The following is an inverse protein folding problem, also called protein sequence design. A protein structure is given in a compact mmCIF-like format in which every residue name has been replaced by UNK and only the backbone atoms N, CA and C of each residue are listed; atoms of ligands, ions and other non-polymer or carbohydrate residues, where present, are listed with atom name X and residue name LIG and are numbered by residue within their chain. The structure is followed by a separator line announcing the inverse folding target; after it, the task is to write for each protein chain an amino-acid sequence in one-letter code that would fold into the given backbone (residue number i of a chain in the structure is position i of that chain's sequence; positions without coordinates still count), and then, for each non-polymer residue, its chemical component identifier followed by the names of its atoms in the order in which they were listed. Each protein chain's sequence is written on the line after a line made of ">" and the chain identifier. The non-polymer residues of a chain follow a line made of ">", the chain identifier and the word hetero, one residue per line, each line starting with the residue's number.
data_IF_485301132021
#
_entry.id   IF_485301132021
#
_cell.length_a   1.000
_cell.length_b   1.000
_cell.length_c   1.000
_cell.angle_alpha   90.00
_cell.angle_beta   90.00
_cell.angle_gamma   90.00
#
_symmetry.space_group_name_H-M   'P 1'
#
loop_
_entity.id
_entity.type
_entity.pdbx_description
1 polymer ?
#
# COMPACT_ATOMS: atom_id res chain seq x y z
N UNK A 1 38.15 -7.94 -45.11
CA UNK A 1 38.05 -6.80 -44.98
C UNK A 1 37.33 -6.81 -43.65
N UNK A 2 37.93 -6.30 -42.66
CA UNK A 2 37.61 -6.09 -41.36
C UNK A 2 36.33 -5.13 -41.45
N UNK A 3 35.35 -4.93 -41.72
CA UNK A 3 34.63 -4.11 -41.47
C UNK A 3 34.77 -3.31 -40.00
N UNK A 4 35.07 -1.83 -40.04
CA UNK A 4 35.23 -1.04 -38.93
C UNK A 4 33.59 -0.81 -38.61
N UNK A 5 32.93 -0.27 -39.66
CA UNK A 5 31.57 0.11 -38.95
C UNK A 5 30.88 -1.27 -38.37
N UNK A 6 30.90 -2.32 -38.85
CA UNK A 6 30.69 -3.34 -38.22
C UNK A 6 30.96 -3.40 -36.72
N UNK A 7 31.97 -3.57 -36.37
CA UNK A 7 33.07 -3.66 -35.47
C UNK A 7 32.77 -2.51 -34.70
N UNK A 8 32.57 -1.18 -34.81
CA UNK A 8 32.32 -0.10 -33.91
C UNK A 8 31.08 -0.52 -33.30
N UNK A 9 29.56 -0.64 -34.05
CA UNK A 9 28.47 -0.70 -33.82
C UNK A 9 28.44 -1.90 -32.73
N UNK A 10 29.21 -3.60 -32.99
CA UNK A 10 29.16 -4.57 -32.17
C UNK A 10 29.79 -4.16 -30.52
N UNK A 11 31.02 -3.53 -31.03
CA UNK A 11 31.68 -2.82 -29.21
C UNK A 11 30.95 -2.31 -28.24
N UNK A 12 30.05 -0.99 -28.87
CA UNK A 12 28.85 -0.67 -28.46
C UNK A 12 27.82 -0.99 -27.91
N UNK A 13 27.26 -2.08 -28.74
CA UNK A 13 26.14 -2.81 -28.62
C UNK A 13 26.48 -4.07 -27.49
N UNK A 14 27.78 -4.57 -27.15
CA UNK A 14 28.25 -5.21 -26.24
C UNK A 14 28.12 -4.42 -24.62
N UNK A 15 28.46 -3.17 -24.66
CA UNK A 15 28.39 -2.29 -23.32
C UNK A 15 26.91 -2.18 -22.82
N UNK A 16 25.79 -2.52 -24.07
CA UNK A 16 24.37 -2.67 -23.50
C UNK A 16 23.98 -3.73 -23.04
N UNK A 17 24.66 -5.09 -23.10
CA UNK A 17 24.14 -6.19 -22.93
C UNK A 17 24.46 -6.51 -21.56
N UNK A 18 25.18 -5.73 -20.92
CA UNK A 18 26.27 -6.28 -19.75
C UNK A 18 25.21 -7.39 -18.23
N UNK A 19 24.14 -7.16 -18.86
CA UNK A 19 22.89 -8.30 -18.03
C UNK A 19 22.50 -9.78 -18.44
N UNK A 20 23.01 -9.91 -19.39
CA UNK A 20 22.99 -11.33 -19.77
C UNK A 20 24.93 -11.69 -19.69
N UNK A 21 24.45 -13.37 -19.37
CA UNK A 21 26.16 -13.88 -18.72
C UNK A 21 27.10 -13.80 -19.89
N UNK A 22 28.00 -13.73 -20.19
CA UNK A 22 29.21 -14.08 -20.84
C UNK A 22 29.07 -14.91 -21.90
N UNK A 23 28.92 -16.15 -21.69
CA UNK A 23 27.88 -16.93 -23.02
C UNK A 23 27.21 -16.63 -23.89
N UNK A 24 25.80 -15.92 -22.81
CA UNK A 24 25.02 -15.36 -24.14
C UNK A 24 25.30 -14.43 -24.57
N UNK A 25 26.00 -13.29 -23.96
CA UNK A 25 26.19 -12.30 -24.72
C UNK A 25 27.00 -12.56 -25.87
N UNK A 26 28.02 -13.42 -25.98
CA UNK A 26 29.21 -13.82 -26.91
C UNK A 26 27.75 -14.28 -28.14
N UNK A 27 26.95 -15.24 -27.59
CA UNK A 27 26.14 -15.84 -28.84
C UNK A 27 25.31 -14.80 -29.29
N UNK A 28 24.66 -13.82 -28.91
CA UNK A 28 23.94 -12.79 -28.95
C UNK A 28 24.70 -11.91 -30.26
N UNK A 29 25.91 -11.71 -29.70
CA UNK A 29 26.73 -10.75 -30.57
C UNK A 29 27.20 -11.06 -31.90
N UNK A 30 27.74 -12.77 -31.79
CA UNK A 30 28.20 -13.64 -32.84
C UNK A 30 26.30 -13.40 -33.94
N UNK A 31 25.50 -13.75 -33.81
CA UNK A 31 24.37 -13.88 -34.44
C UNK A 31 24.03 -12.50 -35.08
N UNK A 32 23.95 -11.42 -34.53
CA UNK A 32 23.82 -9.98 -35.30
C UNK A 32 25.01 -9.22 -35.85
N UNK A 33 26.38 -10.01 -35.76
CA UNK A 33 27.35 -9.69 -36.58
C UNK A 33 26.92 -10.60 -37.98
N UNK A 34 26.62 -11.87 -37.98
CA UNK A 34 26.43 -12.72 -39.08
C UNK A 34 25.91 -12.10 -40.06
N UNK A 35 24.65 -11.45 -39.17
CA UNK A 35 23.24 -10.79 -40.17
C UNK A 35 23.57 -10.12 -40.50
N UNK A 36 24.82 -9.05 -40.08
CA UNK A 36 25.18 -7.44 -40.80
C UNK A 36 25.86 -7.45 -41.95
N UNK A 37 26.98 -8.93 -41.99
CA UNK A 37 28.00 -9.55 -43.16
C UNK A 37 26.62 -9.88 -43.96
N UNK A 38 25.67 -10.75 -43.40
CA UNK A 38 24.88 -11.28 -44.96
C UNK A 38 24.30 -10.25 -45.61
N UNK A 39 23.23 -9.26 -44.56
CA UNK A 39 22.47 -8.33 -45.19
C UNK A 39 23.44 -7.47 -46.03
N UNK A 40 24.37 -7.71 -45.94
CA UNK A 40 25.63 -6.43 -46.58
C UNK A 40 25.23 -4.98 -46.22
N UNK A 41 25.37 -4.84 -44.51
CA UNK A 41 25.13 -3.68 -43.72
C UNK A 41 26.70 -3.01 -43.59
N UNK A 42 27.35 -2.69 -44.88
CA UNK A 42 28.31 -2.31 -44.64
C UNK A 42 28.72 -0.88 -44.13
N UNK A 43 27.81 0.06 -43.45
CA UNK A 43 28.29 1.65 -43.66
C UNK A 43 27.06 1.66 -42.01
N UNK A 44 27.71 2.57 -41.50
CA UNK A 44 26.77 3.29 -39.97
C UNK A 44 25.44 3.32 -40.14
N UNK A 45 25.21 4.12 -41.09
CA UNK A 45 23.78 4.42 -41.26
C UNK A 45 22.78 3.25 -42.23
N UNK A 46 23.46 2.31 -42.70
CA UNK A 46 22.91 1.14 -43.54
C UNK A 46 22.50 0.61 -41.96
N UNK A 47 23.26 -0.04 -41.17
CA UNK A 47 23.39 -0.47 -39.79
C UNK A 47 22.25 0.17 -38.84
N UNK A 48 22.41 1.25 -38.46
CA UNK A 48 21.27 1.80 -38.12
C UNK A 48 19.77 1.97 -38.41
N UNK A 49 20.10 2.09 -39.88
CA UNK A 49 18.81 2.35 -40.18
C UNK A 49 17.43 1.19 -40.29
N UNK A 50 18.77 -0.08 -40.47
CA UNK A 50 17.76 -1.46 -40.23
C UNK A 50 17.67 -2.06 -38.90
N UNK A 51 18.31 -1.76 -38.23
CA UNK A 51 18.59 -2.32 -36.58
C UNK A 51 18.39 -1.42 -35.31
N UNK A 52 18.45 -0.60 -35.76
CA UNK A 52 18.34 1.39 -34.86
C UNK A 52 19.74 1.43 -34.49
N UNK A 53 19.83 2.32 -33.18
CA UNK A 53 20.84 2.48 -32.59
C UNK A 53 21.51 1.34 -31.35
N UNK A 54 22.73 1.10 -31.51
CA UNK A 54 22.87 -0.28 -30.67
C UNK A 54 22.47 -0.37 -28.89
N UNK A 55 22.13 0.85 -28.59
CA UNK A 55 21.29 0.83 -27.29
C UNK A 55 19.51 0.64 -27.65
N UNK A 56 19.36 0.80 -28.51
CA UNK A 56 18.01 0.32 -28.88
C UNK A 56 17.75 -1.19 -29.14
N UNK A 57 18.82 -1.06 -29.94
CA UNK A 57 19.02 -2.82 -30.17
C UNK A 57 19.03 -3.71 -28.90
N UNK A 58 19.33 -2.86 -28.19
CA UNK A 58 19.82 -4.20 -26.62
C UNK A 58 18.97 -4.12 -25.73
N UNK A 59 18.18 -3.08 -25.60
CA UNK A 59 16.75 -2.72 -24.85
C UNK A 59 15.78 -4.06 -25.84
N UNK A 60 15.66 -4.27 -26.97
CA UNK A 60 14.88 -5.04 -28.00
C UNK A 60 15.47 -6.73 -26.97
N UNK A 61 16.28 -6.74 -27.37
CA UNK A 61 17.30 -8.33 -27.01
C UNK A 61 16.99 -8.63 -25.66
N UNK A 62 17.30 -7.90 -24.74
CA UNK A 62 16.70 -7.94 -23.04
C UNK A 62 15.61 -8.05 -23.20
N UNK A 63 14.72 -7.30 -23.50
CA UNK A 63 13.19 -7.21 -23.68
C UNK A 63 12.82 -8.72 -23.63
N UNK A 64 13.10 -9.28 -24.92
CA UNK A 64 13.14 -10.84 -25.81
C UNK A 64 13.61 -11.33 -24.56
N UNK A 65 14.97 -11.52 -23.94
CA UNK A 65 15.61 -12.65 -23.11
C UNK A 65 14.71 -12.56 -21.60
N UNK A 66 14.48 -11.32 -21.28
CA UNK A 66 13.46 -11.33 -19.91
C UNK A 66 11.83 -12.02 -20.19
N UNK A 67 11.74 -12.09 -21.00
CA UNK A 67 10.31 -12.92 -21.44
C UNK A 67 10.40 -14.28 -21.33
N UNK A 68 11.64 -14.73 -22.27
CA UNK A 68 12.23 -16.37 -22.02
C UNK A 68 12.48 -16.45 -21.05
N UNK A 69 12.80 -15.88 -20.31
CA UNK A 69 13.45 -16.40 -18.73
C UNK A 69 12.63 -16.75 -18.03
N UNK A 70 11.36 -15.62 -17.91
CA UNK A 70 10.29 -15.39 -17.12
C UNK A 70 9.57 -16.81 -17.73
N UNK A 71 9.46 -17.07 -19.18
CA UNK A 71 8.25 -18.02 -19.56
C UNK A 71 9.32 -19.96 -19.16
N UNK A 72 11.03 -19.70 -19.03
CA UNK A 72 11.33 -20.54 -18.57
C UNK A 72 11.05 -20.89 -17.45
N UNK A 73 11.03 -19.97 -16.07
CA UNK A 73 10.44 -19.85 -14.97
C UNK A 73 8.83 -20.35 -14.90
N UNK A 74 8.19 -19.96 -15.78
CA UNK A 74 6.70 -20.58 -16.12
C UNK A 74 6.77 -21.76 -16.60
N UNK A 75 8.27 -22.55 -17.65
CA UNK A 75 8.04 -23.88 -18.14
C UNK A 75 8.52 -24.67 -17.26
N UNK A 76 9.32 -24.20 -16.32
CA UNK A 76 9.17 -25.08 -15.38
C UNK A 76 8.15 -25.61 -14.53
N UNK A 77 7.36 -24.65 -14.40
CA UNK A 77 6.12 -25.42 -14.22
C UNK A 77 4.82 -25.70 -14.89
N UNK A 78 5.40 -25.48 -16.31
CA UNK A 78 4.27 -26.47 -17.13
C UNK A 78 4.77 -27.19 -18.48
N UNK A 79 5.88 -27.72 -17.86
CA UNK A 79 6.58 -28.95 -19.10
C UNK A 79 5.97 -30.19 -18.34
N UNK A 80 4.80 -30.89 -18.61
CA UNK A 80 4.03 -31.55 -18.06
C UNK A 80 4.69 -33.21 -17.99
N UNK A 81 6.29 -33.14 -17.46
CA UNK A 81 6.10 -34.18 -17.36
C UNK A 81 7.48 -33.93 -16.02
N UNK A 82 6.33 -33.80 -14.87
CA UNK A 82 6.51 -34.31 -13.41
C UNK A 82 7.51 -35.32 -13.09
N UNK A 83 8.38 -35.05 -12.78
CA UNK A 83 8.85 -36.61 -12.44
C UNK A 83 8.17 -37.26 -11.17
N UNK A 84 7.41 -38.76 -10.85
CA UNK A 84 6.75 -39.25 -10.20
C UNK A 84 7.12 -38.77 -9.02
N UNK A 85 8.57 -38.43 -9.08
CA UNK A 85 9.17 -38.01 -7.03
C UNK A 85 9.02 -36.40 -6.80
N UNK A 86 8.98 -35.70 -8.20
CA UNK A 86 8.80 -34.49 -8.27
C UNK A 86 7.06 -33.99 -7.48
N UNK A 87 6.23 -34.86 -8.20
CA UNK A 87 4.63 -34.70 -8.24
C UNK A 87 4.55 -35.40 -6.60
N UNK A 88 5.09 -36.06 -6.07
CA UNK A 88 5.07 -36.35 -4.90
C UNK A 88 5.59 -35.62 -4.11
N UNK A 89 6.99 -35.22 -3.65
CA UNK A 89 7.12 -33.92 -3.21
C UNK A 89 6.17 -33.13 -3.46
N UNK A 90 5.75 -32.33 -4.32
CA UNK A 90 4.96 -30.91 -4.24
C UNK A 90 3.27 -31.74 -3.06
N UNK A 91 2.94 -32.79 -4.12
CA UNK A 91 1.94 -33.54 -3.07
C UNK A 91 1.73 -33.80 -1.80
N UNK A 92 2.91 -34.08 -1.49
CA UNK A 92 4.02 -34.41 0.21
C UNK A 92 3.73 -32.50 0.74
N UNK A 93 3.94 -31.98 0.59
CA UNK A 93 4.34 -30.68 0.80
C UNK A 93 2.72 -29.44 1.02
N UNK A 94 1.91 -30.08 -0.17
CA UNK A 94 0.32 -29.10 -0.33
C UNK A 94 0.15 -30.49 1.16
N UNK A 95 0.07 -31.61 1.40
CA UNK A 95 -0.95 -32.53 1.85
C UNK A 95 -0.37 -32.08 3.09
N UNK A 96 1.11 -31.78 3.96
CA UNK A 96 1.65 -30.99 4.96
C UNK A 96 1.18 -29.96 5.26
N UNK A 97 0.95 -28.60 4.00
CA UNK A 97 0.33 -27.33 4.12
C UNK A 97 -1.33 -27.42 4.98
N UNK A 98 -2.24 -28.52 4.26
CA UNK A 98 -3.03 -28.83 4.82
C UNK A 98 -3.22 -29.57 6.07
N UNK A 99 -2.52 -30.14 6.49
CA UNK A 99 -2.45 -31.04 7.96
C UNK A 99 -2.13 -29.79 8.95
N UNK A 100 -0.88 -28.89 8.20
CA UNK A 100 -0.54 -27.57 8.88
C UNK A 100 -1.45 -26.81 9.50
N UNK A 101 -2.54 -26.27 8.35
CA UNK A 101 -3.68 -25.43 8.38
C UNK A 101 -4.54 -26.13 9.43
N UNK A 102 -5.32 -27.81 9.04
CA UNK A 102 -6.25 -28.15 10.19
C UNK A 102 -5.32 -28.33 11.45
N UNK A 103 -4.39 -28.20 11.54
CA UNK A 103 -4.00 -28.01 13.15
C UNK A 103 -3.88 -26.40 14.06
N UNK A 104 -3.52 -25.71 12.96
CA UNK A 104 -3.47 -24.36 13.31
C UNK A 104 -4.81 -23.88 13.17
N UNK A 105 -5.97 -24.58 12.71
CA UNK A 105 -7.19 -23.99 12.47
C UNK A 105 -7.52 -23.45 14.04
N UNK A 106 -7.74 -24.92 14.88
CA UNK A 106 -8.41 -24.21 16.30
C UNK A 106 -7.64 -23.35 17.05
N UNK A 107 -5.85 -23.24 17.12
CA UNK A 107 -5.69 -22.10 17.43
C UNK A 107 -5.97 -20.95 16.89
N UNK A 108 -5.73 -20.92 15.67
CA UNK A 108 -6.27 -19.09 14.72
C UNK A 108 -7.71 -18.74 14.86
N UNK A 109 -8.57 -19.82 15.35
CA UNK A 109 -10.15 -20.08 16.20
C UNK A 109 -10.20 -18.90 17.39
N UNK A 110 -9.43 -19.58 18.05
CA UNK A 110 -8.45 -19.03 19.63
C UNK A 110 -7.88 -17.65 19.49
N UNK A 111 -6.97 -17.79 18.92
CA UNK A 111 -6.55 -16.14 18.39
C UNK A 111 -7.45 -15.42 18.50
N UNK A 112 -8.44 -15.61 17.19
CA UNK A 112 -9.36 -14.49 16.29
C UNK A 112 -10.24 -14.17 17.93
N UNK A 113 -10.35 -14.89 19.06
CA UNK A 113 -11.44 -14.99 20.03
C UNK A 113 -11.08 -13.81 21.02
N UNK A 114 -9.69 -13.50 21.04
CA UNK A 114 -8.98 -12.34 22.15
C UNK A 114 -8.72 -11.34 21.12
N UNK A 115 -8.59 -11.51 19.91
CA UNK A 115 -7.49 -10.18 18.93
C UNK A 115 -9.28 -9.41 18.83
N UNK A 116 -10.28 -10.04 18.06
CA UNK A 116 -11.47 -8.83 17.66
C UNK A 116 -11.97 -8.18 19.10
N UNK A 117 -12.22 -8.98 20.45
CA UNK A 117 -12.78 -8.25 21.23
C UNK A 117 -11.58 -7.19 21.85
N UNK A 118 -10.58 -7.74 21.52
CA UNK A 118 -9.34 -6.78 22.17
C UNK A 118 -9.20 -5.25 20.77
N UNK A 119 -9.31 -5.27 19.91
CA UNK A 119 -9.47 -4.33 19.11
C UNK A 119 -10.81 -3.76 19.04
N UNK A 120 -12.21 -3.94 19.39
CA UNK A 120 -13.14 -3.43 19.72
C UNK A 120 -13.34 -3.14 20.88
N UNK A 121 -12.40 -3.61 21.89
CA UNK A 121 -12.36 -3.07 23.29
C UNK A 121 -11.73 -1.67 23.24
N UNK A 122 -10.70 -1.54 22.79
CA UNK A 122 -9.76 -0.20 22.47
C UNK A 122 -10.35 0.77 21.96
N UNK A 123 -10.97 0.67 20.52
CA UNK A 123 -11.70 1.13 19.73
C UNK A 123 -13.24 2.46 21.05
N UNK A 124 -13.65 1.08 21.57
CA UNK A 124 -14.59 1.17 22.36
C UNK A 124 -14.68 2.38 23.23
N UNK A 125 -13.26 2.10 24.29
CA UNK A 125 -12.71 3.05 24.48
C UNK A 125 -12.58 4.20 24.50
N UNK A 126 -11.72 4.29 23.68
CA UNK A 126 -11.39 5.86 22.70
C UNK A 126 -13.15 6.80 22.44
N UNK A 127 -13.98 5.84 22.25
CA UNK A 127 -15.52 6.16 22.18
C UNK A 127 -15.89 6.81 23.42
N UNK A 128 -15.84 6.17 24.04
CA UNK A 128 -16.40 6.42 25.65
C UNK A 128 -15.44 7.28 26.28
N UNK A 129 -14.78 7.04 26.13
CA UNK A 129 -13.91 8.59 26.73
C UNK A 129 -14.35 9.89 26.04
N UNK A 130 -14.33 10.38 24.84
CA UNK A 130 -14.91 11.18 24.26
C UNK A 130 -16.41 11.57 24.56
N UNK A 131 -16.99 10.65 24.64
CA UNK A 131 -18.60 10.17 25.14
C UNK A 131 -18.09 10.83 26.41
N UNK A 132 -17.67 10.14 27.68
CA UNK A 132 -17.23 10.91 29.21
C UNK A 132 -17.35 12.29 28.94
N UNK A 133 -16.20 12.59 28.50
CA UNK A 133 -16.43 13.87 28.21
C UNK A 133 -16.96 15.09 27.73
N UNK A 134 -17.65 14.68 26.91
CA UNK A 134 -19.09 15.27 26.45
C UNK A 134 -20.13 15.36 27.44
N UNK A 135 -20.53 14.04 27.99
CA UNK A 135 -21.40 14.29 29.59
C UNK A 135 -20.79 14.98 30.68
N UNK A 136 -19.15 14.97 30.76
CA UNK A 136 -18.78 15.94 31.80
C UNK A 136 -19.40 17.15 31.52
N UNK A 137 -19.16 17.82 30.74
CA UNK A 137 -19.40 19.16 30.17
C UNK A 137 -20.41 19.82 30.32
N UNK A 138 -21.74 18.72 29.60
CA UNK A 138 -22.86 18.68 29.55
C UNK A 138 -23.37 19.36 31.14
N UNK A 139 -22.89 18.25 32.13
CA UNK A 139 -23.45 18.24 33.21
C UNK A 139 -22.32 19.47 34.21
N UNK A 140 -21.51 19.89 33.51
CA UNK A 140 -20.68 20.99 34.31
C UNK A 140 -21.59 22.30 33.63
N UNK A 141 -22.33 22.67 32.71
CA UNK A 141 -22.94 23.81 32.12
C UNK A 141 -24.61 23.36 33.26
N UNK A 142 -25.00 22.40 33.69
CA UNK A 142 -26.29 22.77 34.08
C UNK A 142 -25.42 23.07 35.95
N UNK A 143 -24.53 22.24 36.34
CA UNK A 143 -24.44 22.62 37.49
C UNK A 143 -23.63 24.47 37.52
N UNK A 144 -23.44 24.86 36.41
CA UNK A 144 -23.07 26.42 36.36
C UNK A 144 -24.08 26.83 36.56
N UNK A 145 -25.54 26.43 35.73
CA UNK A 145 -26.66 27.17 36.16
C UNK A 145 -27.22 27.46 36.94
N UNK A 146 -27.38 25.80 37.73
CA UNK A 146 -27.74 25.45 39.11
C UNK A 146 -26.85 26.57 40.13
N UNK A 147 -26.06 26.43 40.09
CA UNK A 147 -25.09 28.08 41.28
C UNK A 147 -25.48 29.51 40.69
N UNK A 148 -26.15 29.59 39.59
CA UNK A 148 -26.26 30.70 39.60
C UNK A 148 -27.96 30.66 40.19
N UNK A 149 -28.74 30.13 39.80
CA UNK A 149 -30.07 30.03 40.52
C UNK A 149 -29.99 30.29 41.91
N UNK A 150 -28.80 28.81 42.70
CA UNK A 150 -29.13 28.98 43.98
C UNK A 150 -28.96 30.26 44.64
N UNK A 151 -27.67 31.17 44.19
CA UNK A 151 -26.70 32.26 44.41
C UNK A 151 -28.13 33.13 44.10
N UNK A 152 -28.98 33.35 43.70
CA UNK A 152 -29.87 34.03 43.24
C UNK A 152 -30.92 33.76 44.32
N UNK A 153 -31.35 32.90 45.07
CA UNK A 153 -32.41 32.22 45.74
C UNK A 153 -31.85 33.38 47.11
N UNK A 154 -30.99 33.42 47.36
CA UNK A 154 -30.51 33.48 49.09
C UNK A 154 -29.81 35.05 49.10
N UNK A 155 -30.51 36.39 47.91
CA UNK A 155 -30.05 37.10 47.44
C UNK A 155 -30.48 38.40 48.40
N UNK A 156 -32.02 37.55 49.46
CA UNK A 156 -32.17 38.51 50.94
C UNK A 156 -32.08 37.91 51.89
N UNK A 157 -30.80 36.82 52.00
CA UNK A 157 -30.48 36.39 53.10
C UNK A 157 -28.94 36.88 53.35
N UNK A 158 -28.35 36.94 52.06
CA UNK A 158 -26.73 37.38 52.47
C UNK A 158 -26.35 37.81 51.06
N UNK A 159 -25.56 38.99 50.94
CA UNK A 159 -25.04 39.38 49.58
C UNK A 159 -24.34 38.78 49.33
N UNK A 160 -22.84 38.24 49.80
CA UNK A 160 -21.45 37.98 49.91
C UNK A 160 -21.80 36.55 49.26
N UNK A 161 -22.72 35.99 50.18
CA UNK A 161 -22.95 34.44 49.23
C UNK A 161 -23.36 34.45 48.14
N UNK A 162 -24.84 35.75 48.06
CA UNK A 162 -24.87 35.64 46.40
C UNK A 162 -24.14 35.50 45.29
N UNK A 163 -23.06 36.79 45.76
CA UNK A 163 -21.94 37.17 45.10
C UNK A 163 -21.05 35.89 44.48
N UNK A 164 -21.10 35.01 45.36
CA UNK A 164 -20.10 33.98 45.21
C UNK A 164 -20.64 32.85 44.85
N UNK A 165 -22.01 32.42 44.66
CA UNK A 165 -22.41 31.14 44.20
C UNK A 165 -22.53 31.74 42.85
N UNK A 166 -23.01 32.93 42.27
CA UNK A 166 -23.44 33.48 40.50
C UNK A 166 -22.03 33.73 40.34
N UNK A 167 -20.76 33.90 40.94
CA UNK A 167 -19.57 34.41 40.46
C UNK A 167 -18.72 33.09 40.09
N UNK A 168 -19.14 31.90 40.86
CA UNK A 168 -18.84 30.66 40.29
C UNK A 168 -19.42 29.83 38.79
N UNK A 169 -20.77 29.97 39.51
CA UNK A 169 -21.75 29.62 38.17
C UNK A 169 -21.03 30.40 37.21
N UNK A 170 -21.26 31.61 36.70
CA UNK A 170 -20.48 32.20 35.79
C UNK A 170 -19.35 31.96 35.29
N UNK A 171 -18.31 31.67 36.33
CA UNK A 171 -17.10 31.26 35.99
C UNK A 171 -16.96 29.91 35.18
N UNK A 172 -17.63 29.24 35.90
CA UNK A 172 -18.44 27.27 34.86
C UNK A 172 -18.69 28.05 33.69
N UNK A 173 -19.76 28.40 32.97
CA UNK A 173 -20.12 28.28 32.09
C UNK A 173 -19.19 29.53 30.94
N UNK A 174 -18.17 30.17 31.55
CA UNK A 174 -17.26 30.76 30.77
C UNK A 174 -16.43 30.12 30.34
N UNK A 175 -15.74 28.93 31.44
CA UNK A 175 -14.49 27.89 30.82
C UNK A 175 -15.56 26.79 30.13
N UNK A 176 -16.76 26.59 30.19
CA UNK A 176 -17.46 25.83 29.18
C UNK A 176 -17.60 26.45 27.75
N UNK A 177 -17.36 27.08 27.49
CA UNK A 177 -17.53 28.63 26.72
C UNK A 177 -16.15 28.16 25.95
N UNK A 178 -14.86 28.31 26.24
CA UNK A 178 -13.91 27.96 25.75
C UNK A 178 -13.21 26.48 25.22
N UNK A 179 -14.27 25.34 26.25
CA UNK A 179 -14.24 23.95 25.48
C UNK A 179 -15.07 23.61 24.79
N UNK A 180 -15.86 24.22 24.23
CA UNK A 180 -16.56 24.26 23.57
C UNK A 180 -16.02 23.92 21.62
N UNK A 181 -15.25 24.65 21.33
CA UNK A 181 -14.49 24.54 19.79
C UNK A 181 -13.40 23.95 19.98
N UNK A 182 -12.77 23.27 21.44
CA UNK A 182 -11.77 22.24 21.59
C UNK A 182 -12.74 21.02 21.56
N UNK A 183 -13.86 20.75 22.13
CA UNK A 183 -14.75 19.85 21.42
C UNK A 183 -14.99 19.36 20.48
N UNK A 184 -15.51 20.72 19.62
CA UNK A 184 -15.76 20.18 18.16
C UNK A 184 -14.68 19.75 17.24
N UNK A 185 -13.26 20.43 17.87
CA UNK A 185 -11.98 20.24 17.09
C UNK A 185 -11.82 18.78 17.40
N UNK A 186 -11.69 17.96 18.69
CA UNK A 186 -11.61 16.88 19.29
C UNK A 186 -12.87 16.05 17.98
N UNK A 187 -14.00 15.87 18.13
CA UNK A 187 -15.00 15.62 17.66
C UNK A 187 -14.91 15.04 15.73
N UNK A 188 -14.23 16.33 15.43
CA UNK A 188 -13.88 16.28 14.30
C UNK A 188 -12.62 15.46 13.29
N UNK A 189 -11.49 15.75 13.90
CA UNK A 189 -10.23 15.21 14.70
C UNK A 189 -10.36 13.52 14.41
N UNK A 190 -11.47 13.21 15.39
CA UNK A 190 -11.71 11.43 15.55
C UNK A 190 -12.15 10.99 14.13
N UNK A 191 -13.14 11.60 13.56
CA UNK A 191 -14.25 11.48 12.69
C UNK A 191 -13.18 11.04 11.16
N UNK A 192 -11.98 12.60 10.83
CA UNK A 192 -11.13 12.53 10.19
C UNK A 192 -9.92 11.16 10.52
N UNK A 193 -9.77 10.80 11.55
CA UNK A 193 -8.59 9.31 11.83
C UNK A 193 -9.50 8.41 11.21
N UNK A 194 -10.67 8.22 11.48
CA UNK A 194 -11.54 6.83 11.54
C UNK A 194 -11.95 7.15 9.99
N UNK A 195 -12.17 8.08 9.27
CA UNK A 195 -12.14 7.89 7.80
C UNK A 195 -10.76 7.73 6.88
N UNK A 196 -9.82 8.25 7.81
CA UNK A 196 -8.45 7.92 6.98
C UNK A 196 -8.06 5.92 7.34
N UNK A 197 -8.39 5.81 8.86
CA UNK A 197 -7.98 4.12 9.06
C UNK A 197 -9.00 3.76 7.96
N UNK A 198 -9.95 3.63 7.70
CA UNK A 198 -11.40 3.15 6.17
C UNK A 198 -10.75 3.37 5.38
N UNK A 199 -10.26 4.16 4.68
CA UNK A 199 -9.57 4.90 3.58
C UNK A 199 -8.21 3.76 3.16
N UNK A 200 -7.34 4.02 4.59
CA UNK A 200 -6.38 3.17 4.32
C UNK A 200 -6.28 1.40 4.51
N UNK A 201 -7.64 1.06 5.64
CA UNK A 201 -7.97 -0.71 5.73
C UNK A 201 -8.90 -0.49 4.01
N UNK A 202 -9.72 0.29 3.22
CA UNK A 202 -10.02 -0.24 2.17
C UNK A 202 -8.62 -0.42 0.94
N UNK A 203 -7.94 0.22 0.91
CA UNK A 203 -6.71 0.61 -0.03
C UNK A 203 -5.93 -0.62 0.44
N UNK A 204 -5.66 -0.90 1.53
CA UNK A 204 -4.95 -2.07 1.68
C UNK A 204 -5.63 -3.43 1.11
N UNK A 205 -6.72 -3.89 1.54
CA UNK A 205 -7.65 -5.34 1.29
C UNK A 205 -8.36 -4.56 -0.03
N UNK A 206 -8.18 -3.84 -1.12
CA UNK A 206 -9.30 -3.53 -1.82
C UNK A 206 -8.26 -3.18 -3.12
N UNK A 207 -6.55 -2.82 -2.65
CA UNK A 207 -6.10 -2.35 -4.14
C UNK A 207 -5.13 -3.76 -4.62
N UNK A 208 -5.47 -5.07 -4.23
CA UNK A 208 -5.10 -6.37 -5.00
C UNK A 208 -5.36 -6.67 -6.25
N UNK A 209 -6.24 -5.53 -6.68
CA UNK A 209 -7.15 -5.76 -8.16
C UNK A 209 -6.99 -4.38 -9.13
N UNK A 210 -5.29 -4.24 -9.81
CA UNK A 210 -5.01 -3.49 -11.07
C UNK A 210 -6.37 -3.95 -11.76
N UNK A 211 -7.48 -2.96 -12.08
CA UNK A 211 -8.42 -3.37 -12.94
C UNK A 211 -7.26 -2.43 -14.04
N UNK A 212 -7.18 -3.09 -15.15
CA UNK A 212 -6.69 -2.40 -16.55
C UNK A 212 -7.25 -1.30 -16.83
N UNK A 213 -7.69 0.03 -17.17
CA UNK A 213 -8.36 0.45 -17.85
C UNK A 213 -8.59 0.35 -19.11
N UNK A 214 -9.56 -0.13 -19.44
CA UNK A 214 -10.50 -0.90 -20.57
C UNK A 214 -10.17 -0.05 -21.71
N UNK A 215 -9.00 -0.32 -22.91
CA UNK A 215 -8.72 1.04 -23.82
C UNK A 215 -9.60 2.30 -23.85
N UNK A 216 -8.97 2.97 -24.59
CA UNK A 216 -9.65 4.14 -25.73
C UNK A 216 -9.32 2.92 -27.16
N UNK A 217 -10.63 3.11 -27.07
CA UNK A 217 -11.42 2.60 -28.68
C UNK A 217 -12.25 3.90 -29.12
N UNK A 218 -11.55 4.26 -29.95
CA UNK A 218 -11.69 4.32 -31.37
C UNK A 218 -11.39 6.11 -32.13
N UNK A 219 -10.32 6.14 -33.21
CA UNK A 219 -10.62 6.78 -33.93
C UNK A 219 -11.46 6.41 -34.98
N UNK A 220 -12.91 7.34 -35.27
CA UNK A 220 -13.01 7.62 -36.43
C UNK A 220 -13.78 9.30 -36.63
#
# INVERSE_FOLDING_TARGET
>A
MKNKAIDSYIDEFRIYLHQLDEKEQADVIEFYREYMIDADLQSSDKIINELGTPKHLARKVLADYSIKMSEENYQNINNGQITSNERASRNLKMIGLVILALMASPVAIMIAIVLIPLILTFFGMIVFMILLFLFLVAMSVVGGIGAIFIGLSVIFQSFWTTIFYVGIGLLILGVDFFLIPIVIALVKWCFSVVVIFFRWLGKKLLYGRKTPMKGDKTNA
#
